data_IF_779068841651
#
_entry.id   IF_779068841651
#
_cell.length_a   1.000
_cell.length_b   1.000
_cell.length_c   1.000
_cell.angle_alpha   90.00
_cell.angle_beta   90.00
_cell.angle_gamma   90.00
#
_symmetry.space_group_name_H-M   'P 1'
#
loop_
_entity.id
_entity.type
_entity.pdbx_description
1 polymer ?
#
# COMPACT_ATOMS: atom_id res chain seq x y z
N UNK A 1 6.19 16.78 9.24
CA UNK A 1 4.83 16.85 8.97
C UNK A 1 4.36 15.78 7.34
N UNK A 2 4.83 16.48 6.76
CA UNK A 2 4.45 15.62 5.18
C UNK A 2 4.85 14.32 4.62
N UNK A 3 6.16 14.28 5.47
CA UNK A 3 6.59 12.47 5.09
C UNK A 3 6.09 11.67 5.99
N UNK A 4 5.21 12.12 7.10
CA UNK A 4 4.23 11.14 8.05
C UNK A 4 3.20 10.90 7.64
N UNK A 5 2.52 11.42 6.53
CA UNK A 5 1.06 12.00 6.01
C UNK A 5 1.48 10.61 4.81
N UNK A 6 3.00 10.69 4.33
CA UNK A 6 3.36 9.83 3.14
C UNK A 6 3.28 8.61 3.92
N UNK A 7 4.02 8.24 5.01
CA UNK A 7 4.27 7.19 5.64
C UNK A 7 2.86 6.50 5.58
N UNK A 8 1.87 6.84 6.17
CA UNK A 8 0.13 6.92 7.04
C UNK A 8 -0.48 6.60 5.53
N UNK A 9 0.01 6.91 4.31
CA UNK A 9 -0.96 7.06 3.17
C UNK A 9 -0.24 5.57 2.41
N UNK A 10 0.93 5.45 2.85
CA UNK A 10 1.42 4.28 2.11
C UNK A 10 0.85 2.66 3.11
N UNK A 11 0.66 3.23 4.19
CA UNK A 11 0.27 2.04 5.06
C UNK A 11 -1.36 1.83 4.93
N UNK A 12 -2.16 2.69 4.67
CA UNK A 12 -3.54 2.95 4.38
C UNK A 12 -3.40 2.17 2.78
N UNK A 13 -2.55 1.82 2.41
CA UNK A 13 -2.74 1.50 0.57
C UNK A 13 -2.34 -0.32 1.02
N UNK A 14 -1.17 -0.68 1.91
CA UNK A 14 -1.12 -1.78 2.17
C UNK A 14 -2.12 -2.51 2.59
N UNK A 15 -2.76 -2.03 3.74
CA UNK A 15 -4.22 -2.38 4.81
C UNK A 15 -5.28 -2.61 3.39
N UNK A 16 -5.42 -1.53 2.79
CA UNK A 16 -6.66 -1.41 1.73
C UNK A 16 -6.84 -3.13 0.85
N UNK A 17 -5.30 -3.29 0.05
CA UNK A 17 -4.86 -4.07 -0.53
C UNK A 17 -5.21 -5.41 0.12
N UNK A 18 -4.80 -5.62 1.20
CA UNK A 18 -5.67 -7.11 2.54
C UNK A 18 -6.72 -6.90 2.67
N UNK A 19 -7.52 -5.63 2.30
CA UNK A 19 -9.40 -5.88 2.83
C UNK A 19 -9.77 -6.38 1.20
N UNK A 20 -9.10 -5.64 0.54
CA UNK A 20 -9.64 -6.49 -1.06
C UNK A 20 -9.77 -7.92 -1.04
N UNK A 21 -8.24 -8.35 -1.01
CA UNK A 21 -8.36 -9.55 -1.18
C UNK A 21 -9.46 -10.10 -0.02
N UNK A 22 -9.58 -9.50 1.32
CA UNK A 22 -10.06 -9.96 2.19
C UNK A 22 -12.19 -10.37 1.50
N UNK A 23 -12.54 -9.32 0.83
CA UNK A 23 -13.52 -9.09 0.70
C UNK A 23 -14.08 -9.79 -0.72
N UNK A 24 -13.47 -9.88 -1.57
CA UNK A 24 -13.53 -11.48 -2.99
C UNK A 24 -12.95 -12.05 -2.64
N UNK A 25 -12.18 -12.89 -1.48
CA UNK A 25 -12.29 -14.24 -1.68
C UNK A 25 -13.00 -15.66 -1.98
N UNK A 26 -14.73 -15.03 -1.89
CA UNK A 26 -15.31 -16.42 -2.66
C UNK A 26 -16.22 -15.12 -3.95
N UNK A 27 -15.67 -14.62 -4.79
CA UNK A 27 -15.89 -13.99 -5.65
C UNK A 27 -15.28 -14.63 -6.85
N UNK A 28 -15.76 -14.87 -7.87
CA UNK A 28 -15.02 -15.44 -9.16
C UNK A 28 -14.25 -14.45 -10.14
N UNK A 29 -12.92 -13.84 -9.47
CA UNK A 29 -12.20 -12.75 -9.67
C UNK A 29 -11.96 -12.97 -11.24
N UNK A 30 -12.59 -11.84 -11.66
CA UNK A 30 -11.89 -11.42 -13.24
C UNK A 30 -10.27 -10.92 -12.83
N UNK A 31 -9.66 -11.52 -13.77
CA UNK A 31 -8.50 -11.50 -13.64
C UNK A 31 -7.20 -10.13 -14.16
N UNK A 32 -8.05 -9.19 -13.70
CA UNK A 32 -7.47 -7.92 -13.37
C UNK A 32 -7.70 -7.48 -11.79
N UNK A 33 -8.82 -8.14 -11.60
CA UNK A 33 -8.79 -7.97 -9.71
C UNK A 33 -7.98 -8.92 -9.13
N UNK A 34 -7.51 -9.89 -9.39
CA UNK A 34 -6.32 -10.70 -8.93
C UNK A 34 -5.25 -9.79 -9.04
N UNK A 35 -4.92 -8.95 -10.26
CA UNK A 35 -3.34 -8.05 -10.40
C UNK A 35 -3.95 -7.31 -9.31
N UNK A 36 -4.99 -6.53 -9.65
CA UNK A 36 -4.85 -4.99 -8.77
C UNK A 36 -4.90 -5.71 -6.75
N UNK A 37 -5.51 -6.59 -6.69
CA UNK A 37 -4.88 -7.44 -5.22
C UNK A 37 -3.63 -7.32 -4.97
N UNK A 38 -2.81 -8.08 -5.72
CA UNK A 38 -1.71 -8.32 -6.13
C UNK A 38 -0.70 -6.62 -6.07
N UNK A 39 -1.12 -6.09 -6.46
CA UNK A 39 -0.09 -4.79 -6.95
C UNK A 39 0.14 -3.88 -6.17
N UNK A 40 -1.53 -3.69 -5.77
CA UNK A 40 -1.51 -2.49 -4.40
C UNK A 40 -1.04 -2.50 -3.39
N UNK A 41 -0.76 -3.85 -2.46
CA UNK A 41 -0.06 -3.73 -1.33
C UNK A 41 1.46 -3.67 -1.72
N UNK A 42 1.92 -4.34 -2.62
CA UNK A 42 3.23 -3.85 -3.18
C UNK A 42 3.82 -2.00 -3.71
N UNK A 43 2.57 -1.48 -3.99
CA UNK A 43 2.68 -0.08 -4.22
C UNK A 43 2.63 0.70 -2.78
N UNK A 44 1.94 -0.13 -1.82
CA UNK A 44 1.95 0.34 -0.44
C UNK A 44 3.12 0.51 0.12
N UNK A 45 3.48 -0.65 0.14
CA UNK A 45 5.22 -0.88 0.35
C UNK A 45 5.94 0.35 -0.12
N UNK A 46 6.22 0.26 -1.34
CA UNK A 46 6.96 1.50 -1.96
C UNK A 46 7.16 2.58 -1.57
N UNK A 47 5.58 3.18 -0.97
CA UNK A 47 5.34 4.17 -0.49
C UNK A 47 5.57 4.68 0.90
N UNK A 48 5.48 3.39 1.43
CA UNK A 48 6.00 3.66 2.94
C UNK A 48 7.14 3.50 2.95
N UNK A 49 8.23 3.04 2.53
CA UNK A 49 9.28 2.90 2.05
C UNK A 49 10.14 4.13 1.74
N UNK A 50 9.86 4.76 0.81
CA UNK A 50 9.94 6.40 0.09
C UNK A 50 10.00 7.15 1.49
N UNK A 51 8.51 7.00 1.94
CA UNK A 51 8.54 7.77 3.33
C UNK A 51 8.92 8.21 4.32
N UNK A 52 9.76 6.43 4.57
CA UNK A 52 11.04 6.46 5.78
C UNK A 52 12.09 7.23 5.63
N UNK A 53 12.45 6.63 4.04
CA UNK A 53 13.69 7.33 3.28
C UNK A 53 13.38 8.66 3.36
N UNK A 54 12.88 9.31 3.09
CA UNK A 54 12.46 10.80 3.09
C UNK A 54 12.59 11.85 4.38
N UNK A 55 12.30 10.74 5.65
CA UNK A 55 12.01 10.98 7.04
C UNK A 55 13.20 11.37 7.58
N UNK A 56 14.33 9.71 7.46
CA UNK A 56 15.25 9.44 7.89
C UNK A 56 16.05 10.61 7.12
N UNK A 57 16.01 10.79 5.93
CA UNK A 57 16.79 12.31 5.19
C UNK A 57 16.97 13.49 5.99
N UNK A 58 15.54 13.84 6.29
CA UNK A 58 15.22 14.91 6.73
C UNK A 58 15.87 15.25 8.33
N UNK A 59 16.23 14.19 9.16
CA UNK A 59 16.36 13.97 10.15
C UNK A 59 18.15 14.19 10.74
N UNK A 60 19.21 14.17 9.31
CA UNK A 60 20.34 13.89 9.44
C UNK A 60 20.52 15.36 8.98
#
# INVERSE_FOLDING_TARGET
MKDIKIMLFGIALILFGIALKAMFIEYIESGFLLFMERVIPFIGIIVTAVGLLTTDYDRK
#
